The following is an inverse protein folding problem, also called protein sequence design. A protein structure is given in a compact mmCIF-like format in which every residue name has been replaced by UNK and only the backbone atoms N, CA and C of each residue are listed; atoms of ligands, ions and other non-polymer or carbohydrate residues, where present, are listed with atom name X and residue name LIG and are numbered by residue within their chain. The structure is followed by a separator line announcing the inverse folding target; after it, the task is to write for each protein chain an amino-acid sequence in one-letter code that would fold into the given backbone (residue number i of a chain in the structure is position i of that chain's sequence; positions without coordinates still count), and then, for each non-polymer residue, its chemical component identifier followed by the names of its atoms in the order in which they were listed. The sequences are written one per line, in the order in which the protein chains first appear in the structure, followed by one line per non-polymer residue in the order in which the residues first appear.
data_IF_544764056552
#
_entry.id   IF_544764056552
#
_cell.length_a   1.000
_cell.length_b   1.000
_cell.length_c   1.000
_cell.angle_alpha   90.00
_cell.angle_beta   90.00
_cell.angle_gamma   90.00
#
_symmetry.space_group_name_H-M   'P 1'
#
loop_
_entity.id
_entity.type
_entity.pdbx_description
1 polymer ?
#
# COMPACT_ATOMS: atom_id res chain seq x y z
N UNK A 1 -9.93 -18.78 -11.85
CA UNK A 1 -11.71 -18.37 -11.15
C UNK A 1 -10.56 -16.89 -10.83
N UNK A 2 -11.31 -16.55 -11.00
CA UNK A 2 -11.27 -15.08 -10.96
C UNK A 2 -11.55 -14.66 -9.35
N UNK A 3 -10.93 -14.30 -8.43
CA UNK A 3 -10.79 -13.82 -7.20
C UNK A 3 -11.51 -12.60 -6.92
N UNK A 4 -12.81 -12.63 -5.88
CA UNK A 4 -13.61 -11.69 -5.67
C UNK A 4 -12.26 -10.48 -5.14
N UNK A 5 -12.95 -9.33 -5.43
CA UNK A 5 -12.52 -7.77 -4.99
C UNK A 5 -11.71 -7.99 -3.32
N UNK A 6 -13.23 -8.38 -3.09
CA UNK A 6 -12.93 -8.86 -1.13
C UNK A 6 -11.78 -9.29 -0.64
N UNK A 7 -11.32 -10.33 -1.44
CA UNK A 7 -10.20 -11.03 -1.45
C UNK A 7 -8.85 -10.63 -1.91
N UNK A 8 -9.12 -10.03 -2.91
CA UNK A 8 -7.97 -9.29 -3.41
C UNK A 8 -7.57 -8.07 -2.95
N UNK A 9 -8.54 -7.47 -1.93
CA UNK A 9 -8.40 -6.14 -0.48
C UNK A 9 -7.27 -6.89 0.39
N UNK A 10 -8.01 -8.28 0.87
CA UNK A 10 -7.12 -9.40 2.06
C UNK A 10 -5.60 -9.60 1.72
N UNK A 11 -5.32 -9.43 0.45
CA UNK A 11 -3.91 -10.62 -0.10
C UNK A 11 -3.59 -8.97 0.01
N UNK A 12 -3.66 -8.18 -0.54
CA UNK A 12 -3.13 -6.74 -0.98
C UNK A 12 -2.83 -5.82 0.10
N UNK A 13 -2.90 -6.71 1.92
CA UNK A 13 -2.51 -5.88 3.33
C UNK A 13 -1.22 -6.20 3.69
N UNK A 14 -0.35 -5.32 3.74
CA UNK A 14 1.04 -5.55 3.86
C UNK A 14 0.81 -5.11 5.64
N UNK A 15 1.90 -6.00 6.28
CA UNK A 15 2.56 -6.19 7.35
C UNK A 15 3.71 -4.58 7.83
N UNK A 16 2.87 -3.47 8.01
CA UNK A 16 3.47 -2.32 8.52
C UNK A 16 3.32 -1.53 9.66
N UNK A 17 4.56 -0.81 9.94
CA UNK A 17 4.84 -0.53 11.42
C UNK A 17 4.99 0.88 10.68
N UNK A 18 4.42 2.25 11.24
CA UNK A 18 4.25 3.35 11.14
C UNK A 18 5.59 4.02 12.61
N UNK A 19 6.19 4.96 12.43
CA UNK A 19 7.14 5.51 13.52
C UNK A 19 6.19 6.33 13.73
N UNK A 20 6.51 6.83 15.13
CA UNK A 20 5.83 7.71 16.48
C UNK A 20 5.87 9.13 15.62
N UNK A 21 7.00 9.97 14.55
CA UNK A 21 7.14 10.80 13.65
C UNK A 21 5.75 10.99 12.78
N UNK A 22 5.30 9.32 12.27
CA UNK A 22 4.45 9.69 11.28
C UNK A 22 4.86 9.19 9.54
N UNK A 23 6.30 9.51 9.67
CA UNK A 23 7.51 10.05 8.42
C UNK A 23 7.57 8.71 7.78
N UNK A 24 8.00 7.68 8.98
CA UNK A 24 9.10 6.39 8.87
C UNK A 24 7.37 5.18 8.64
N UNK A 25 7.83 4.14 7.07
CA UNK A 25 7.15 3.21 7.17
C UNK A 25 8.00 1.72 7.18
N UNK A 26 7.93 1.36 8.07
CA UNK A 26 8.53 -0.11 7.64
C UNK A 26 7.78 -1.02 7.54
N UNK A 27 7.79 -1.79 6.14
CA UNK A 27 7.11 -3.04 5.71
C UNK A 27 8.00 -4.69 5.95
N UNK A 28 7.24 -5.56 6.36
CA UNK A 28 7.69 -6.49 6.42
C UNK A 28 7.10 -7.86 5.58
N UNK A 29 8.41 -8.14 4.54
CA UNK A 29 7.07 -9.30 3.77
C UNK A 29 8.17 -10.56 3.71
N UNK A 30 7.46 -11.78 3.12
CA UNK A 30 8.19 -12.98 2.85
C UNK A 30 8.65 -13.07 1.35
N UNK A 31 10.15 -12.70 1.13
CA UNK A 31 10.59 -13.30 -0.21
C UNK A 31 10.91 -14.87 -0.10
N UNK A 32 10.66 -15.77 -1.63
CA UNK A 32 11.31 -16.51 -1.81
C UNK A 32 12.85 -16.52 -1.81
N UNK A 33 13.68 -17.08 -1.38
CA UNK A 33 15.09 -17.67 -0.83
C UNK A 33 15.66 -17.46 -2.90
N UNK A 34 16.80 -16.83 -2.73
CA UNK A 34 17.48 -17.00 -4.43
C UNK A 34 17.81 -18.45 -4.76
N UNK A 35 17.87 -18.76 -3.24
CA UNK A 35 18.50 -20.68 -3.34
C UNK A 35 17.63 -21.49 -3.14
N UNK A 36 16.90 -21.51 -3.33
CA UNK A 36 15.01 -22.15 -3.35
C UNK A 36 15.33 -23.08 -2.16
N UNK A 37 15.89 -23.03 -0.77
CA UNK A 37 15.41 -23.31 0.47
C UNK A 37 15.36 -22.25 1.26
N UNK A 38 13.59 -22.26 1.59
CA UNK A 38 12.82 -21.29 2.39
C UNK A 38 12.57 -20.35 2.35
N UNK A 39 11.77 -19.67 2.85
CA UNK A 39 11.36 -18.22 2.97
C UNK A 39 12.10 -17.18 3.63
N UNK A 40 12.45 -16.15 3.14
CA UNK A 40 13.64 -15.20 4.27
C UNK A 40 12.66 -13.61 4.59
N UNK A 41 12.52 -13.24 5.85
CA UNK A 41 12.00 -12.09 6.28
C UNK A 41 12.87 -11.08 5.97
N UNK A 42 12.34 -9.82 4.52
CA UNK A 42 12.31 -8.74 4.65
C UNK A 42 12.02 -8.30 5.04
N UNK A 43 12.96 -6.67 5.00
CA UNK A 43 12.22 -5.46 5.81
C UNK A 43 12.61 -4.35 4.86
N UNK A 44 11.99 -3.90 4.17
CA UNK A 44 11.59 -2.27 3.16
C UNK A 44 11.13 -0.70 4.18
N UNK A 45 12.63 -0.17 4.39
CA UNK A 45 11.93 0.79 5.01
C UNK A 45 12.05 1.64 4.22
N UNK A 46 10.28 2.76 4.45
CA UNK A 46 10.10 3.79 3.48
C UNK A 46 9.83 5.01 4.04
N UNK A 47 10.83 6.46 3.83
CA UNK A 47 10.62 7.49 3.94
C UNK A 47 9.70 8.44 3.31
N UNK A 48 8.83 9.09 4.29
CA UNK A 48 7.75 10.45 3.48
C UNK A 48 8.75 11.50 3.14
N UNK A 49 8.50 11.89 1.56
CA UNK A 49 9.12 13.19 1.52
C UNK A 49 8.50 13.80 1.33
N UNK A 50 8.12 14.59 0.25
CA UNK A 50 6.83 15.62 -0.54
C UNK A 50 5.91 15.38 -0.53
N UNK A 51 4.84 15.92 -0.24
CA UNK A 51 3.37 16.42 -1.05
C UNK A 51 3.49 16.20 -2.30
N UNK A 52 2.36 14.66 -2.89
CA UNK A 52 2.25 15.28 -4.01
C UNK A 52 1.03 16.03 -4.37
N UNK A 53 -0.04 15.76 -3.71
CA UNK A 53 -1.22 16.27 -3.91
C UNK A 53 -2.22 15.85 -2.41
N UNK A 54 -3.42 16.50 -2.89
CA UNK A 54 -4.50 16.31 -2.07
C UNK A 54 -5.98 16.69 -2.58
N UNK A 55 -7.08 15.73 -2.00
CA UNK A 55 -8.49 16.06 -2.25
C UNK A 55 -9.03 15.82 -1.20
N UNK A 56 -10.50 15.52 -1.83
CA UNK A 56 -11.63 15.16 -0.16
C UNK A 56 -11.42 14.17 0.29
N UNK A 57 -10.84 12.98 -0.33
CA UNK A 57 -10.04 11.47 0.66
C UNK A 57 -9.69 11.83 1.26
N UNK A 58 -8.06 13.08 1.15
CA UNK A 58 -6.97 12.68 1.75
C UNK A 58 -5.85 12.78 1.26
N UNK A 59 -4.44 12.63 1.62
CA UNK A 59 -3.64 13.29 1.08
C UNK A 59 -2.32 12.23 0.26
N UNK A 60 -1.53 12.91 -1.05
CA UNK A 60 -0.88 12.01 -1.61
C UNK A 60 0.85 12.85 -1.27
N UNK A 61 1.45 11.28 -0.79
CA UNK A 61 2.68 11.65 -0.76
C UNK A 61 3.81 10.91 -1.27
N UNK A 62 4.67 11.72 -1.36
CA UNK A 62 5.85 10.60 -2.35
C UNK A 62 6.64 9.80 -1.20
N UNK A 63 7.27 8.82 -1.48
CA UNK A 63 8.01 7.92 -0.26
C UNK A 63 9.14 7.46 -0.82
N UNK A 64 9.99 7.35 -0.26
CA UNK A 64 11.47 6.79 -0.94
C UNK A 64 11.80 5.41 0.18
N UNK A 65 12.27 4.13 -0.54
CA UNK A 65 12.97 3.40 0.45
C UNK A 65 14.69 3.85 0.39
N UNK A 66 14.52 3.78 1.92
CA UNK A 66 16.08 4.24 2.40
C UNK A 66 16.52 2.79 3.09
N UNK A 67 15.95 1.46 3.27
CA UNK A 67 16.84 0.02 3.20
C UNK A 67 15.54 -0.39 2.57
N UNK A 68 16.54 -2.13 2.49
CA UNK A 68 15.70 -3.87 2.36
C UNK A 68 16.39 -3.13 0.80
N UNK A 69 16.08 -4.50 0.32
CA UNK A 69 15.63 -5.19 -1.27
C UNK A 69 15.24 -3.67 -2.19
N UNK A 70 14.18 -2.81 -1.96
CA UNK A 70 14.07 -2.19 -2.75
C UNK A 70 14.43 -0.77 -2.23
N UNK A 71 15.45 -0.60 -2.06
CA UNK A 71 16.87 0.53 -1.57
C UNK A 71 16.52 2.02 -3.01
N UNK A 72 16.12 2.58 -2.59
CA UNK A 72 16.42 3.74 -3.84
C UNK A 72 14.67 4.44 -4.33
N UNK A 73 14.21 3.04 -4.26
CA UNK A 73 12.71 2.59 -5.21
C UNK A 73 11.61 4.27 -4.68
N UNK A 74 10.88 4.59 -5.53
CA UNK A 74 9.81 5.55 -4.83
C UNK A 74 8.50 4.72 -5.14
N UNK A 75 7.45 5.78 -4.36
CA UNK A 75 6.49 5.39 -4.53
C UNK A 75 5.11 6.88 -3.97
N UNK A 76 3.82 6.42 -4.64
CA UNK A 76 3.03 7.71 -4.15
C UNK A 76 2.44 6.59 -3.02
N UNK A 77 2.04 7.12 -1.88
CA UNK A 77 1.07 6.75 -0.38
C UNK A 77 0.01 8.23 -0.53
N UNK A 78 -1.08 7.25 -0.34
CA UNK A 78 -2.11 8.18 -0.35
C UNK A 78 -2.58 7.78 1.08
N UNK A 79 -2.65 8.63 1.79
CA UNK A 79 -3.36 8.84 3.29
C UNK A 79 -4.58 8.84 3.63
N UNK A 80 -5.33 8.15 3.71
CA UNK A 80 -6.59 8.26 3.57
C UNK A 80 -7.35 8.78 5.45
N UNK A 81 -7.68 10.12 4.78
CA UNK A 81 -8.45 10.06 6.30
C UNK A 81 -9.77 9.67 6.59
N UNK A 82 -9.73 9.03 7.81
CA UNK A 82 -11.24 7.99 8.14
C UNK A 82 -12.12 9.12 8.77
N UNK A 83 -12.96 10.26 8.45
CA UNK A 83 -13.69 11.27 9.57
C UNK A 83 -14.00 10.06 10.64
N UNK A 84 -14.25 10.76 11.87
CA UNK A 84 -14.22 10.15 12.86
C UNK A 84 -15.75 10.04 12.90
N UNK A 85 -15.84 8.51 12.78
CA UNK A 85 -17.80 8.20 12.59
C UNK A 85 -19.05 8.69 13.15
N UNK A 86 -19.12 10.24 13.36
CA UNK A 86 -20.05 10.49 13.99
C UNK A 86 -21.46 11.69 12.65
N UNK A 87 -20.44 12.01 11.68
CA UNK A 87 -21.49 12.75 10.97
C UNK A 87 -21.72 12.52 9.50
N UNK A 88 -21.05 11.58 8.84
CA UNK A 88 -21.71 10.75 6.99
C UNK A 88 -21.37 9.83 7.35
N UNK A 89 -22.75 9.23 6.69
CA UNK A 89 -22.85 7.96 6.58
C UNK A 89 -21.90 7.06 6.00
N UNK A 90 -21.21 5.99 6.19
CA UNK A 90 -20.28 4.96 5.86
C UNK A 90 -20.14 4.77 3.93
N UNK A 91 -18.68 6.05 4.55
CA UNK A 91 -18.07 6.30 3.38
C UNK A 91 -17.45 4.40 2.84
N UNK A 92 -18.08 4.11 2.06
CA UNK A 92 -17.40 2.36 1.35
C UNK A 92 -16.08 2.67 1.07
N UNK A 93 -15.03 2.55 1.76
CA UNK A 93 -14.04 2.16 1.42
C UNK A 93 -13.54 0.73 0.70
N UNK A 94 -14.19 0.14 1.32
CA UNK A 94 -14.03 -1.17 0.92
C UNK A 94 -14.32 -0.95 -0.77
N UNK A 95 -14.86 -0.20 -1.66
CA UNK A 95 -15.39 0.24 -2.92
C UNK A 95 -14.09 0.64 -3.85
N UNK A 96 -13.64 1.87 -3.75
CA UNK A 96 -12.27 2.08 -3.41
C UNK A 96 -11.51 1.17 -3.79
N UNK A 97 -11.28 0.39 -3.05
CA UNK A 97 -10.08 -0.86 -2.31
C UNK A 97 -10.23 -1.70 -3.09
N UNK A 98 -11.16 -2.13 -3.47
CA UNK A 98 -12.07 -3.41 -4.79
C UNK A 98 -11.75 -3.02 -5.93
N UNK A 99 -11.82 -1.42 -6.41
CA UNK A 99 -11.73 -1.19 -7.77
C UNK A 99 -10.55 -1.02 -7.52
N UNK A 100 -9.56 -0.47 -6.97
CA UNK A 100 -7.82 -0.65 -7.23
C UNK A 100 -7.41 -1.84 -7.57
N UNK A 101 -8.02 -2.76 -6.25
CA UNK A 101 -7.79 -4.22 -6.87
C UNK A 101 -7.89 -4.81 -7.59
N UNK A 102 -9.12 -4.70 -8.73
CA UNK A 102 -9.79 -5.41 -9.94
C UNK A 102 -9.39 -4.94 -10.82
N UNK A 103 -8.69 -3.74 -11.18
CA UNK A 103 -7.59 -3.11 -12.19
C UNK A 103 -6.28 -3.28 -11.77
N UNK A 104 -5.83 -3.36 -10.96
CA UNK A 104 -4.62 -4.46 -10.72
C UNK A 104 -4.65 -5.71 -11.40
N UNK A 105 -5.26 -5.97 -11.14
CA UNK A 105 -5.68 -7.80 -11.78
C UNK A 105 -5.63 -7.47 -13.60
N UNK A 106 -6.18 -6.98 -14.28
CA UNK A 106 -6.43 -6.99 -15.89
C UNK A 106 -4.81 -6.69 -16.42
N UNK A 107 -3.93 -7.39 -16.90
CA UNK A 107 -3.60 -7.32 -17.61
C UNK A 107 -3.69 -6.53 -19.03
N UNK A 108 -4.67 -5.52 -18.78
CA UNK A 108 -5.25 -4.92 -19.69
C UNK A 108 -3.39 -3.53 -20.14
N UNK A 109 -3.09 -3.04 -21.21
CA UNK A 109 -2.26 -2.79 -21.50
C UNK A 109 -2.32 -1.38 -21.73
N UNK A 110 -2.34 -0.31 -20.77
CA UNK A 110 -2.68 0.90 -19.94
C UNK A 110 -1.62 0.68 -18.98
N UNK A 111 -0.84 2.40 -19.07
CA UNK A 111 -0.15 2.69 -17.40
C UNK A 111 -1.00 2.56 -16.58
N UNK A 112 -1.58 1.67 -16.00
CA UNK A 112 -1.84 1.74 -14.60
C UNK A 112 -1.01 1.61 -13.61
N UNK A 113 -0.85 2.41 -12.54
CA UNK A 113 -0.07 2.79 -11.41
C UNK A 113 -0.74 1.26 -10.97
N UNK A 114 0.69 0.61 -10.21
CA UNK A 114 0.67 -0.40 -9.94
C UNK A 114 0.76 -0.56 -8.27
N UNK A 115 -0.48 -1.47 -7.65
CA UNK A 115 -0.45 -1.15 -6.30
C UNK A 115 0.35 -1.90 -5.77
N UNK A 116 0.94 -1.56 -4.47
CA UNK A 116 1.82 -1.90 -3.23
C UNK A 116 1.20 -2.38 -2.57
N UNK A 117 0.59 -1.80 -2.32
CA UNK A 117 -0.27 -2.53 -0.65
C UNK A 117 -0.90 -1.43 0.33
N UNK A 118 -1.40 -2.11 1.31
CA UNK A 118 -1.66 -0.59 2.29
C UNK A 118 -1.46 -1.99 3.64
N UNK A 119 -1.27 -0.35 4.96
CA UNK A 119 -0.80 -1.25 6.43
C UNK A 119 -1.41 -1.73 6.73
N UNK A 120 -1.67 -2.71 7.77
CA UNK A 120 -2.01 -3.62 9.11
C UNK A 120 -2.07 -2.25 10.05
N UNK A 121 -2.88 -2.09 10.70
CA UNK A 121 -3.27 -1.24 12.06
C UNK A 121 -4.11 -2.48 12.69
#
# INVERSE_FOLDING_TARGET
MALEGSELVGLAKLDADLSPDGLTTRIKYWSASTWGYGSVQEEAVWQRGSRLGAGGFGEVYKEEATAGEQFGAVRAVKIIQKPTLQHRGSIRYDRELEAVAQFSQQKANYTIIQRLGWPAF
#
